data_IF_202207790197
#
_entry.id   IF_202207790197
#
_cell.length_a   1.000
_cell.length_b   1.000
_cell.length_c   1.000
_cell.angle_alpha   90.00
_cell.angle_beta   90.00
_cell.angle_gamma   90.00
#
_symmetry.space_group_name_H-M   'P 1'
#
loop_
_entity.id
_entity.type
_entity.pdbx_description
1 polymer ?
#
# COMPACT_ATOMS: atom_id res chain seq x y z
N UNK A 1 -14.18 -11.13 -0.45
CA UNK A 1 -14.55 -10.78 0.53
C UNK A 1 -14.57 -11.86 1.35
N UNK A 2 -14.02 -11.60 2.57
CA UNK A 2 -13.73 -12.51 3.75
C UNK A 2 -15.12 -12.63 4.60
N UNK A 3 -15.49 -13.59 4.87
CA UNK A 3 -16.93 -14.13 5.99
C UNK A 3 -16.38 -14.65 6.66
N UNK A 4 -16.94 -14.89 8.07
CA UNK A 4 -16.51 -15.63 9.06
C UNK A 4 -17.06 -14.94 10.13
N UNK A 5 -16.58 -15.67 11.59
CA UNK A 5 -17.12 -15.13 12.98
C UNK A 5 -16.09 -14.98 13.76
N UNK A 6 -16.63 -14.50 14.95
CA UNK A 6 -15.72 -13.72 15.85
C UNK A 6 -16.49 -14.65 17.03
N UNK A 7 -15.28 -14.97 17.88
CA UNK A 7 -15.43 -16.08 18.77
C UNK A 7 -14.86 -15.67 20.13
N UNK A 8 -15.87 -15.71 21.02
CA UNK A 8 -15.14 -15.78 22.58
C UNK A 8 -15.79 -16.29 23.50
N UNK A 9 -14.99 -17.25 24.49
CA UNK A 9 -15.71 -18.16 25.32
C UNK A 9 -17.19 -18.42 24.53
N UNK A 10 -18.22 -18.44 24.51
CA UNK A 10 -20.10 -19.18 23.79
C UNK A 10 -20.50 -18.32 23.18
N UNK A 11 -19.89 -17.12 22.74
CA UNK A 11 -20.68 -16.25 21.91
C UNK A 11 -20.22 -16.16 20.40
N UNK A 12 -20.79 -16.52 19.36
CA UNK A 12 -19.95 -16.45 18.42
C UNK A 12 -21.21 -15.34 17.80
N UNK A 13 -20.18 -14.74 16.70
CA UNK A 13 -21.29 -13.31 15.90
C UNK A 13 -20.52 -13.34 14.56
N UNK A 14 -21.36 -13.56 13.56
CA UNK A 14 -21.31 -13.91 12.30
C UNK A 14 -20.84 -12.22 11.49
N UNK A 15 -19.63 -11.94 10.91
CA UNK A 15 -19.19 -11.05 10.10
C UNK A 15 -18.81 -11.22 8.98
N UNK A 16 -18.83 -10.00 7.99
CA UNK A 16 -18.02 -9.47 6.85
C UNK A 16 -16.72 -9.02 7.15
N UNK A 17 -15.58 -8.85 6.89
CA UNK A 17 -14.22 -8.08 6.55
C UNK A 17 -14.49 -7.49 5.05
N UNK A 18 -14.02 -5.78 5.86
CA UNK A 18 -13.89 -5.43 4.39
C UNK A 18 -12.61 -4.17 5.07
N UNK A 19 -11.84 -3.96 4.35
CA UNK A 19 -10.44 -3.39 4.18
C UNK A 19 -11.10 -1.79 4.38
N UNK A 20 -10.34 -1.26 5.68
CA UNK A 20 -10.83 0.20 5.91
C UNK A 20 -9.67 1.00 6.03
N UNK A 21 -8.65 0.91 4.60
CA UNK A 21 -7.66 1.37 4.10
C UNK A 21 -7.98 1.09 2.15
N UNK A 22 -8.08 1.91 1.36
CA UNK A 22 -7.78 2.02 -0.10
C UNK A 22 -6.20 2.41 -0.29
N UNK A 23 -5.86 1.60 -1.35
CA UNK A 23 -5.09 2.04 -2.48
C UNK A 23 -5.35 2.61 -3.27
N UNK A 24 -4.95 3.73 -3.54
CA UNK A 24 -4.81 5.15 -4.14
C UNK A 24 -3.39 5.10 -5.01
N UNK A 25 -3.24 4.32 -4.90
CA UNK A 25 -1.36 4.28 -6.39
C UNK A 25 -1.90 4.57 -7.10
N UNK A 26 -1.08 5.32 -8.10
CA UNK A 26 -1.40 5.43 -9.49
C UNK A 26 -0.50 4.15 -9.87
N UNK A 27 -1.54 3.37 -10.77
CA UNK A 27 -0.68 2.25 -11.24
C UNK A 27 -0.26 2.49 -13.01
N UNK A 28 1.11 2.10 -13.26
CA UNK A 28 1.44 2.14 -14.52
C UNK A 28 1.55 0.76 -15.54
N UNK A 29 1.05 0.80 -16.72
CA UNK A 29 1.34 -0.16 -17.09
C UNK A 29 2.56 -0.63 -18.58
N UNK A 30 3.66 -1.34 -17.95
CA UNK A 30 4.89 -1.18 -18.83
C UNK A 30 4.51 -1.70 -20.18
N UNK A 31 5.23 -0.30 -21.21
CA UNK A 31 5.00 -0.07 -22.71
C UNK A 31 6.01 -0.23 -23.27
N UNK A 32 6.25 -1.19 -24.79
CA UNK A 32 7.00 -1.05 -25.53
C UNK A 32 7.40 0.51 -26.04
N UNK A 33 8.51 0.83 -25.99
CA UNK A 33 9.20 2.07 -26.60
C UNK A 33 8.48 2.59 -27.91
N UNK A 34 8.41 1.28 -28.67
CA UNK A 34 8.44 1.66 -30.36
C UNK A 34 7.27 1.66 -31.04
N UNK A 35 6.47 1.02 -30.69
CA UNK A 35 4.89 0.86 -30.77
C UNK A 35 3.94 1.53 -29.65
N UNK A 36 4.24 1.04 -28.17
CA UNK A 36 3.66 1.35 -27.12
C UNK A 36 2.36 0.48 -26.70
N UNK A 37 3.13 -1.09 -27.42
CA UNK A 37 1.85 -2.51 -27.10
C UNK A 37 2.48 -2.75 -25.61
N UNK A 38 1.64 -3.17 -24.74
CA UNK A 38 1.78 -3.60 -23.54
C UNK A 38 2.85 -4.69 -23.30
N UNK A 39 3.35 -5.19 -22.53
CA UNK A 39 4.57 -5.78 -21.74
C UNK A 39 4.21 -6.54 -21.12
N UNK A 40 3.94 -8.06 -21.33
CA UNK A 40 3.80 -9.32 -20.52
C UNK A 40 4.69 -10.05 -20.35
N UNK A 41 5.09 -10.48 -18.96
CA UNK A 41 6.22 -11.39 -18.01
C UNK A 41 5.48 -12.37 -18.24
N UNK A 42 6.90 -13.13 -19.16
CA UNK A 42 6.92 -15.28 -19.09
C UNK A 42 7.52 -15.36 -18.26
N UNK A 43 7.54 -16.46 -17.91
CA UNK A 43 7.93 -17.09 -16.62
C UNK A 43 8.94 -18.55 -17.45
N UNK A 44 10.52 -17.89 -17.03
CA UNK A 44 11.74 -18.79 -17.59
C UNK A 44 11.99 -19.58 -16.44
N UNK A 45 12.54 -20.97 -16.95
CA UNK A 45 13.73 -21.01 -16.17
C UNK A 45 15.10 -20.39 -15.59
N UNK A 46 15.37 -20.70 -14.35
CA UNK A 46 16.92 -20.12 -14.66
C UNK A 46 17.90 -20.93 -15.29
N UNK A 47 18.27 -22.03 -15.39
CA UNK A 47 19.14 -23.09 -15.54
C UNK A 47 19.32 -22.89 -17.06
N UNK A 48 18.17 -22.90 -18.15
CA UNK A 48 18.29 -22.78 -19.10
C UNK A 48 17.19 -21.40 -20.44
N UNK A 49 16.72 -20.90 -19.58
CA UNK A 49 15.97 -19.50 -20.09
C UNK A 49 15.02 -19.71 -20.92
N UNK A 50 14.44 -21.18 -20.84
CA UNK A 50 13.09 -21.36 -21.13
C UNK A 50 11.71 -21.43 -20.50
N UNK A 51 10.87 -20.80 -21.46
CA UNK A 51 9.23 -20.74 -20.80
C UNK A 51 9.02 -21.76 -19.87
N UNK A 52 8.15 -21.62 -18.68
CA UNK A 52 7.93 -22.72 -18.16
C UNK A 52 6.40 -22.74 -17.86
N UNK A 53 5.16 -23.70 -17.96
CA UNK A 53 3.91 -23.66 -17.90
C UNK A 53 3.92 -23.92 -16.45
N UNK A 54 2.64 -23.10 -15.95
CA UNK A 54 2.07 -22.97 -14.45
C UNK A 54 2.48 -24.30 -14.07
N UNK A 55 1.34 -25.11 -14.32
CA UNK A 55 1.14 -26.70 -14.01
C UNK A 55 2.53 -27.28 -14.00
N UNK A 56 3.80 -26.94 -14.46
CA UNK A 56 4.87 -27.37 -14.19
C UNK A 56 5.96 -26.28 -13.15
N UNK A 57 5.37 -25.62 -12.65
CA UNK A 57 6.06 -24.81 -11.57
C UNK A 57 5.40 -25.40 -10.06
N UNK A 58 6.23 -25.90 -9.20
CA UNK A 58 6.23 -26.31 -7.77
C UNK A 58 6.78 -25.24 -6.86
N UNK A 59 6.15 -25.13 -5.37
CA UNK A 59 6.55 -24.44 -4.30
C UNK A 59 8.11 -25.16 -3.58
N UNK A 60 9.01 -24.82 -3.59
CA UNK A 60 10.30 -25.16 -3.11
C UNK A 60 10.35 -24.47 -1.71
N UNK A 61 10.91 -24.32 -0.53
CA UNK A 61 11.81 -24.09 0.58
C UNK A 61 13.07 -24.15 0.43
N UNK A 62 14.24 -22.99 0.34
CA UNK A 62 15.57 -23.41 0.29
C UNK A 62 15.62 -23.12 2.00
N UNK A 63 16.47 -24.75 1.94
CA UNK A 63 16.70 -24.91 3.63
C UNK A 63 18.48 -24.57 3.53
N UNK A 64 19.20 -24.90 2.28
CA UNK A 64 20.43 -24.70 2.56
C UNK A 64 20.86 -23.81 0.87
N UNK A 65 21.97 -23.08 0.96
CA UNK A 65 22.21 -22.34 -0.19
C UNK A 65 22.35 -23.36 -1.84
N UNK A 66 21.32 -23.36 -2.37
CA UNK A 66 20.94 -24.70 -3.64
C UNK A 66 20.19 -25.21 -3.22
N UNK A 67 20.07 -25.47 -2.10
CA UNK A 67 19.17 -27.14 -1.67
C UNK A 67 17.51 -26.70 -1.25
N UNK A 68 16.65 -27.77 -1.93
CA UNK A 68 15.40 -27.12 -1.98
C UNK A 68 14.86 -28.36 -1.39
N UNK A 69 13.35 -28.14 -0.42
CA UNK A 69 12.94 -29.12 -0.76
C UNK A 69 11.08 -28.76 -1.26
N UNK A 70 10.51 -29.13 -1.73
CA UNK A 70 9.50 -29.31 -3.03
C UNK A 70 8.27 -29.64 -2.07
N UNK A 71 7.33 -28.08 -2.02
CA UNK A 71 6.33 -28.39 -1.19
C UNK A 71 5.24 -29.01 -2.15
N UNK A 72 3.79 -29.80 -1.79
CA UNK A 72 2.80 -30.28 -2.45
C UNK A 72 1.56 -29.45 -2.14
N UNK A 73 0.66 -29.40 -2.38
CA UNK A 73 -0.39 -28.48 -1.72
C UNK A 73 -1.20 -29.75 -0.96
N UNK A 74 -0.77 -31.01 -0.95
CA UNK A 74 -1.42 -32.16 0.34
C UNK A 74 -0.25 -31.90 1.21
N UNK A 75 0.94 -31.35 1.19
CA UNK A 75 1.70 -30.56 2.88
C UNK A 75 1.33 -29.41 3.34
N UNK A 76 0.71 -28.55 2.57
CA UNK A 76 -0.07 -27.64 3.11
C UNK A 76 -1.54 -27.78 3.67
N UNK A 77 -2.34 -28.63 3.19
CA UNK A 77 -3.65 -29.08 3.55
C UNK A 77 -3.39 -29.58 5.31
N UNK A 78 -2.37 -30.58 5.34
CA UNK A 78 -1.63 -31.34 6.81
C UNK A 78 -1.29 -30.27 7.81
N UNK A 79 -1.44 -28.70 7.51
CA UNK A 79 -1.51 -27.81 8.53
C UNK A 79 -2.95 -27.41 8.43
N UNK A 80 -3.61 -27.92 9.76
CA UNK A 80 -4.91 -27.87 9.59
C UNK A 80 -5.42 -26.73 10.28
N UNK A 81 -5.47 -25.82 9.15
CA UNK A 81 -6.03 -24.57 8.93
C UNK A 81 -7.70 -24.31 8.55
N UNK A 82 -7.74 -25.42 7.77
CA UNK A 82 -9.37 -24.92 7.30
C UNK A 82 -10.64 -25.00 8.38
N UNK A 83 -10.46 -25.43 9.41
CA UNK A 83 -11.30 -25.13 10.65
C UNK A 83 -11.10 -24.46 11.38
N UNK A 84 -10.07 -23.55 11.52
CA UNK A 84 -10.13 -22.27 11.94
C UNK A 84 -10.04 -20.98 10.65
N UNK A 85 -10.34 -21.13 9.81
CA UNK A 85 -10.15 -20.34 8.14
C UNK A 85 -11.46 -19.20 8.32
N UNK A 86 -12.55 -19.77 9.03
CA UNK A 86 -13.48 -18.60 8.88
C UNK A 86 -13.35 -17.85 10.27
N UNK A 87 -13.03 -18.22 11.44
CA UNK A 87 -13.09 -17.39 13.04
C UNK A 87 -12.08 -16.46 13.51
N UNK A 88 -12.53 -14.92 13.81
CA UNK A 88 -11.75 -14.87 14.32
C UNK A 88 -12.07 -15.11 16.20
N UNK A 89 -10.67 -16.00 16.40
CA UNK A 89 -10.86 -16.40 17.51
C UNK A 89 -10.16 -15.55 18.90
N UNK A 90 -10.90 -14.79 19.81
CA UNK A 90 -10.61 -14.09 20.64
C UNK A 90 -10.16 -14.46 21.91
N UNK A 91 -8.52 -14.75 22.09
CA UNK A 91 -8.32 -15.35 23.19
C UNK A 91 -8.06 -14.60 24.71
N UNK A 92 -7.71 -13.31 24.33
CA UNK A 92 -7.52 -12.45 25.28
C UNK A 92 -7.90 -11.26 25.43
N UNK A 93 -8.02 -10.04 26.10
CA UNK A 93 -8.61 -9.05 26.35
C UNK A 93 -7.56 -8.40 27.08
N UNK A 94 -6.82 -7.15 26.60
CA UNK A 94 -6.26 -6.32 27.11
C UNK A 94 -6.14 -5.06 26.96
N UNK A 95 -5.30 -3.98 27.81
CA UNK A 95 -5.77 -2.98 27.56
C UNK A 95 -4.71 -2.09 26.17
N UNK A 96 -5.79 -1.44 25.39
CA UNK A 96 -4.90 -0.96 24.42
C UNK A 96 -3.79 -0.15 24.09
N UNK A 97 -3.31 0.68 25.47
CA UNK A 97 -2.56 0.99 25.65
C UNK A 97 -0.77 0.37 26.09
N UNK A 98 -1.52 -0.67 26.56
CA UNK A 98 -0.37 -1.82 26.45
C UNK A 98 0.44 -2.50 25.76
N UNK A 99 -0.46 -2.59 24.37
CA UNK A 99 0.00 -2.49 22.83
C UNK A 99 0.87 -1.38 21.82
N UNK A 100 1.62 -2.25 22.01
CA UNK A 100 2.76 -0.74 20.98
C UNK A 100 2.31 -0.54 20.05
N UNK A 101 2.30 0.73 19.47
CA UNK A 101 1.73 0.56 17.93
C UNK A 101 2.39 0.31 16.84
N UNK A 102 3.77 -0.14 17.47
CA UNK A 102 4.46 -0.69 15.98
C UNK A 102 4.25 -2.56 15.50
N UNK A 103 2.94 -2.85 16.57
CA UNK A 103 2.36 -3.82 16.28
C UNK A 103 1.12 -3.88 15.59
N UNK A 104 0.75 -2.53 14.86
CA UNK A 104 -0.56 -2.41 14.23
C UNK A 104 0.07 -2.52 12.52
N UNK A 105 -0.81 -3.30 11.68
CA UNK A 105 -0.52 -3.19 10.67
C UNK A 105 -1.20 -2.95 9.28
N UNK A 106 -2.68 -3.42 9.61
CA UNK A 106 -3.83 -2.86 8.98
C UNK A 106 -5.32 -3.26 9.46
N UNK A 107 -5.82 -2.24 9.04
CA UNK A 107 -7.57 -1.98 10.19
C UNK A 107 -7.88 -2.61 8.41
N UNK A 108 -9.35 -3.85 9.38
CA UNK A 108 -10.17 -4.03 8.64
C UNK A 108 -11.72 -3.20 9.27
N UNK A 109 -12.99 -3.18 8.88
CA UNK A 109 -13.93 -2.67 9.60
C UNK A 109 -15.03 -4.64 9.62
N UNK A 110 -15.13 -4.74 10.59
CA UNK A 110 -16.18 -5.94 10.96
C UNK A 110 -18.02 -5.32 10.87
N UNK A 111 -18.60 -6.28 9.92
CA UNK A 111 -19.47 -5.46 9.20
C UNK A 111 -20.39 -7.12 9.84
N UNK A 112 -21.45 -6.81 10.39
CA UNK A 112 -22.43 -7.73 11.06
C UNK A 112 -23.18 -8.52 10.74
N UNK A 113 -23.26 -9.70 9.99
CA UNK A 113 -24.04 -10.41 9.10
C UNK A 113 -25.42 -11.04 10.07
N UNK A 114 -26.67 -11.38 9.24
CA UNK A 114 -27.52 -11.59 9.89
C UNK A 114 -27.59 -12.08 10.86
N UNK A 115 -28.34 -11.61 11.74
CA UNK A 115 -28.45 -12.34 13.15
C UNK A 115 -27.55 -11.93 14.32
N UNK A 116 -26.54 -11.79 14.11
CA UNK A 116 -25.35 -11.22 14.62
C UNK A 116 -25.21 -9.72 15.56
N UNK A 117 -26.55 -8.78 15.07
CA UNK A 117 -26.37 -7.40 15.18
C UNK A 117 -26.23 -6.95 17.13
N UNK A 118 -27.47 -8.16 17.44
CA UNK A 118 -27.58 -7.69 19.26
C UNK A 118 -25.90 -8.38 19.80
N UNK A 119 -25.05 -8.99 19.50
CA UNK A 119 -24.20 -10.03 20.54
C UNK A 119 -23.28 -9.08 19.45
N UNK A 120 -22.71 -8.68 18.48
CA UNK A 120 -22.18 -7.35 17.95
C UNK A 120 -22.26 -6.34 18.64
N UNK A 121 -23.36 -5.96 18.54
CA UNK A 121 -23.59 -4.47 19.85
C UNK A 121 -22.77 -4.57 21.47
N UNK A 122 -23.20 -5.37 21.74
CA UNK A 122 -22.60 -5.94 23.02
C UNK A 122 -21.13 -5.90 23.25
N UNK A 123 -20.71 -6.62 22.21
CA UNK A 123 -19.37 -6.90 22.39
C UNK A 123 -18.63 -5.54 22.05
N UNK A 124 -19.02 -4.64 20.84
CA UNK A 124 -18.58 -3.28 20.62
C UNK A 124 -19.03 -2.15 21.65
N UNK A 125 -19.97 -2.57 23.08
CA UNK A 125 -20.00 -1.25 23.99
C UNK A 125 -19.49 -1.85 25.11
N UNK A 126 -18.96 -3.04 25.03
CA UNK A 126 -18.01 -3.47 26.24
C UNK A 126 -16.41 -2.88 25.98
N UNK A 127 -16.25 -3.45 24.86
CA UNK A 127 -14.82 -2.89 24.40
C UNK A 127 -14.67 -1.38 24.69
N UNK A 128 -15.96 -0.91 24.00
CA UNK A 128 -15.43 0.57 24.29
C UNK A 128 -15.55 1.19 25.67
N UNK A 129 -16.38 0.85 26.24
CA UNK A 129 -16.81 1.04 28.16
C UNK A 129 -15.72 0.17 28.88
N UNK A 130 -14.76 -0.34 28.36
CA UNK A 130 -13.40 -0.92 29.27
C UNK A 130 -12.47 -0.63 28.52
N UNK A 131 -12.21 0.66 27.71
CA UNK A 131 -11.21 0.46 26.76
C UNK A 131 -10.13 -0.73 26.45
N UNK A 132 -10.72 -1.69 26.19
CA UNK A 132 -9.93 -2.97 26.00
C UNK A 132 -10.12 -3.23 24.48
N UNK A 133 -9.33 -4.06 23.96
CA UNK A 133 -8.58 -4.90 23.07
C UNK A 133 -9.08 -5.98 22.90
N UNK A 134 -9.65 -7.14 22.37
CA UNK A 134 -9.57 -8.04 21.95
C UNK A 134 -8.55 -8.33 21.43
N UNK A 135 -7.01 -9.66 21.97
CA UNK A 135 -6.20 -10.39 21.01
C UNK A 135 -6.70 -11.19 20.61
N UNK A 136 -6.72 -11.71 19.25
CA UNK A 136 -7.07 -12.74 18.66
C UNK A 136 -5.99 -13.21 17.48
N UNK A 137 -6.20 -14.72 16.90
CA UNK A 137 -5.84 -15.34 15.62
C UNK A 137 -6.61 -15.07 14.34
N UNK A 138 -6.55 -14.85 13.08
CA UNK A 138 -7.45 -15.16 12.49
C UNK A 138 -6.62 -15.40 10.90
N UNK A 139 -7.16 -16.28 10.21
CA UNK A 139 -6.62 -16.80 8.99
C UNK A 139 -7.41 -15.98 8.02
N UNK A 140 -6.18 -15.21 7.32
CA UNK A 140 -6.98 -14.68 5.67
C UNK A 140 -6.49 -15.11 4.67
N UNK A 141 -6.71 -15.89 3.73
CA UNK A 141 -6.61 -16.90 2.57
C UNK A 141 -6.16 -17.62 3.04
N UNK A 142 -4.66 -18.14 3.17
CA UNK A 142 -4.10 -18.83 3.67
C UNK A 142 -2.99 -18.93 4.77
N UNK A 143 -3.19 -17.79 5.71
CA UNK A 143 -1.85 -17.40 6.52
C UNK A 143 -2.73 -17.14 7.93
N UNK A 144 -2.32 -17.68 8.95
CA UNK A 144 -2.54 -17.20 10.43
C UNK A 144 -1.98 -15.62 10.34
N UNK A 145 -2.94 -14.88 11.12
CA UNK A 145 -2.42 -13.43 11.44
C UNK A 145 -3.03 -13.34 12.85
N UNK A 146 -2.19 -12.79 13.81
CA UNK A 146 -2.84 -11.89 14.81
C UNK A 146 -2.93 -10.94 14.55
N UNK A 147 -4.03 -10.75 15.41
CA UNK A 147 -5.13 -9.45 15.64
C UNK A 147 -5.70 -8.74 16.18
N UNK A 148 -5.73 -7.46 16.35
CA UNK A 148 -6.85 -7.71 17.70
C UNK A 148 -8.18 -6.49 17.39
N UNK A 149 -9.00 -6.67 17.97
CA UNK A 149 -10.76 -6.53 17.68
C UNK A 149 -10.49 -5.05 18.51
N UNK A 150 -11.11 -3.98 18.34
CA UNK A 150 -11.85 -3.09 19.17
C UNK A 150 -12.47 -2.60 18.71
N UNK A 151 -13.24 -1.79 19.21
CA UNK A 151 -14.14 -0.34 19.07
C UNK A 151 -14.24 0.61 18.59
N UNK A 152 -14.67 1.06 17.30
CA UNK A 152 -14.13 2.38 16.91
C UNK A 152 -15.53 3.16 16.33
N UNK A 153 -15.96 3.79 16.90
CA UNK A 153 -17.21 5.02 16.86
C UNK A 153 -18.31 3.94 17.20
N UNK A 154 -18.95 3.89 15.61
CA UNK A 154 -20.44 2.58 15.55
C UNK A 154 -20.08 1.16 15.30
N UNK A 155 -18.26 0.68 14.76
CA UNK A 155 -17.63 -0.08 14.03
C UNK A 155 -17.00 -0.91 15.34
N UNK A 156 -17.14 -2.15 15.04
CA UNK A 156 -15.75 -3.34 15.24
C UNK A 156 -14.79 -2.79 14.09
N UNK A 157 -13.19 -2.98 14.77
CA UNK A 157 -12.42 -2.67 13.59
C UNK A 157 -11.36 -3.93 14.27
N UNK A 158 -11.33 -4.80 13.13
CA UNK A 158 -10.22 -6.07 13.53
C UNK A 158 -8.78 -5.16 12.51
N UNK A 159 -7.67 -5.08 13.62
CA UNK A 159 -6.65 -4.62 13.41
C UNK A 159 -5.35 -6.13 12.68
N UNK A 160 -4.90 -6.23 12.08
CA UNK A 160 -3.99 -7.20 11.95
C UNK A 160 -2.65 -6.64 12.24
N UNK A 161 -2.27 -7.40 13.25
CA UNK A 161 -0.61 -7.16 14.27
C UNK A 161 0.43 -8.00 13.69
N UNK A 162 1.39 -7.58 13.53
CA UNK A 162 2.38 -8.60 13.96
C UNK A 162 2.99 -9.26 15.12
N UNK A 163 3.36 -10.47 14.43
CA UNK A 163 3.85 -11.38 16.10
C UNK A 163 5.20 -10.43 16.65
N UNK A 164 5.31 -11.33 17.84
CA UNK A 164 6.29 -10.38 18.71
C UNK A 164 7.53 -11.15 18.10
N UNK A 165 8.28 -12.27 17.36
CA UNK A 165 9.00 -12.21 16.64
C UNK A 165 9.36 -11.48 14.78
N UNK A 166 8.41 -10.74 14.70
CA UNK A 166 8.83 -9.92 13.39
C UNK A 166 8.83 -9.01 13.78
N UNK A 167 9.10 -8.32 15.22
CA UNK A 167 9.48 -6.67 15.54
C UNK A 167 11.21 -7.00 15.85
N UNK A 168 12.06 -6.03 14.90
CA UNK A 168 13.38 -5.99 15.30
C UNK A 168 13.26 -5.19 16.58
N UNK A 169 14.52 -5.81 17.65
CA UNK A 169 14.51 -5.18 18.79
C UNK A 169 15.40 -3.98 18.55
N UNK A 170 14.70 -2.82 19.49
CA UNK A 170 15.55 -1.50 19.37
C UNK A 170 17.15 -1.66 19.90
N UNK A 171 17.29 -2.58 20.54
CA UNK A 171 18.86 -2.67 21.13
C UNK A 171 19.99 -3.60 20.34
N UNK A 172 19.31 -3.67 18.75
CA UNK A 172 20.16 -4.30 17.63
C UNK A 172 20.90 -2.73 17.11
N UNK A 173 19.82 -1.35 17.99
CA UNK A 173 20.59 -0.53 16.82
C UNK A 173 21.40 0.12 17.27
N UNK A 174 21.98 1.15 17.33
CA UNK A 174 22.49 2.13 17.71
C UNK A 174 21.95 3.50 18.06
N UNK A 175 21.67 3.52 19.07
CA UNK A 175 20.77 4.92 20.13
C UNK A 175 21.67 5.62 20.89
N UNK A 176 21.50 7.23 20.20
CA UNK A 176 22.23 7.62 22.07
C UNK A 176 21.71 7.37 22.82
N UNK A 177 23.17 7.02 24.20
CA UNK A 177 22.03 6.20 25.87
C UNK A 177 21.76 7.21 26.39
N UNK A 178 21.82 8.47 26.04
CA UNK A 178 21.52 9.64 26.80
C UNK A 178 21.41 10.94 26.26
N UNK A 179 20.51 11.90 26.89
CA UNK A 179 20.42 13.35 26.17
C UNK A 179 22.05 13.71 26.08
N UNK A 180 22.54 13.83 24.69
CA UNK A 180 23.81 14.79 24.80
C UNK A 180 23.19 16.49 24.55
N UNK A 181 22.22 16.94 24.86
CA UNK A 181 21.64 18.06 24.82
C UNK A 181 21.48 18.60 26.50
N UNK A 182 21.87 19.73 26.38
CA UNK A 182 21.82 20.76 27.34
C UNK A 182 20.40 21.10 28.08
N UNK A 183 20.18 21.23 29.33
CA UNK A 183 18.36 21.18 29.28
C UNK A 183 17.93 22.62 28.71
N UNK A 184 18.85 23.96 28.48
CA UNK A 184 18.40 24.91 28.13
C UNK A 184 17.80 24.65 26.52
N UNK A 185 18.90 23.95 25.90
CA UNK A 185 18.41 23.17 24.63
C UNK A 185 17.22 22.18 24.76
N UNK A 186 16.52 21.61 25.28
CA UNK A 186 15.41 21.06 25.16
C UNK A 186 14.33 22.11 25.87
N UNK A 187 14.91 22.67 26.90
CA UNK A 187 13.69 23.65 26.80
C UNK A 187 13.36 24.79 25.74
N UNK A 188 14.49 25.08 25.17
CA UNK A 188 14.25 25.95 23.37
C UNK A 188 13.38 24.38 22.80
N UNK A 189 13.69 23.59 22.32
CA UNK A 189 13.18 22.60 21.96
C UNK A 189 11.35 22.69 22.16
N UNK A 190 11.19 22.35 23.27
CA UNK A 190 9.66 22.56 23.59
C UNK A 190 8.81 23.40 23.65
N UNK A 191 9.35 24.70 23.52
CA UNK A 191 8.84 25.79 23.43
C UNK A 191 8.25 26.12 21.33
N UNK A 192 9.57 25.52 21.10
CA UNK A 192 9.25 25.08 19.48
C UNK A 192 7.83 24.20 18.95
N UNK A 193 7.85 23.02 19.62
CA UNK A 193 7.66 21.97 19.71
C UNK A 193 5.79 23.11 20.24
N UNK A 194 5.78 23.59 21.30
CA UNK A 194 4.47 23.92 21.86
C UNK A 194 3.72 24.94 20.36
N UNK A 195 4.94 26.00 19.98
CA UNK A 195 4.90 26.81 19.06
C UNK A 195 4.21 26.40 17.83
N UNK A 196 4.28 25.01 17.53
CA UNK A 196 3.82 24.45 16.11
C UNK A 196 2.84 23.10 16.25
N UNK A 197 2.35 23.41 17.96
CA UNK A 197 1.35 22.54 17.45
C UNK A 197 0.20 22.64 17.19
N UNK A 198 -0.55 21.51 16.78
CA UNK A 198 -2.09 21.98 15.95
C UNK A 198 -2.95 20.84 16.06
N UNK A 199 -4.22 20.80 16.38
CA UNK A 199 -5.35 20.10 15.84
C UNK A 199 -4.76 18.85 15.00
N UNK A 200 -5.19 17.48 15.00
CA UNK A 200 -4.90 16.49 14.13
C UNK A 200 -5.94 17.05 12.74
N UNK A 201 -5.93 17.01 11.70
CA UNK A 201 -6.77 17.00 10.96
C UNK A 201 -6.20 16.72 9.11
N UNK A 202 -6.40 15.39 9.03
CA UNK A 202 -6.03 14.36 8.01
C UNK A 202 -6.01 15.05 6.61
N UNK A 203 -7.28 16.08 6.66
CA UNK A 203 -7.32 16.62 5.24
C UNK A 203 -6.10 17.87 4.90
N UNK A 204 -5.29 17.81 5.92
CA UNK A 204 -4.25 18.80 5.43
C UNK A 204 -2.97 18.02 5.35
N UNK A 205 -2.88 17.02 5.28
CA UNK A 205 -1.82 16.33 4.67
C UNK A 205 -2.39 15.39 3.18
N UNK A 206 -1.80 15.81 2.33
CA UNK A 206 -2.52 15.36 0.64
C UNK A 206 -0.88 14.96 0.14
N UNK A 207 -1.28 14.19 -0.65
CA UNK A 207 0.05 13.65 -1.46
C UNK A 207 0.25 14.25 -2.41
N UNK A 208 1.20 15.41 -2.24
CA UNK A 208 1.70 16.09 -3.65
C UNK A 208 2.22 15.51 -5.10
N UNK A 209 3.21 14.66 -4.50
CA UNK A 209 3.20 13.74 -5.53
C UNK A 209 2.40 13.75 -6.34
N UNK A 210 1.78 12.58 -6.05
CA UNK A 210 0.44 12.06 -6.60
C UNK A 210 -0.41 13.11 -7.57
N UNK A 211 -0.79 14.44 -6.69
CA UNK A 211 -1.28 15.39 -7.34
C UNK A 211 -1.06 16.00 -8.49
N UNK A 212 0.39 16.19 -8.36
CA UNK A 212 1.55 16.47 -9.37
C UNK A 212 1.69 16.05 -10.82
N UNK A 213 1.73 14.79 -10.14
CA UNK A 213 1.69 13.40 -11.26
C UNK A 213 0.43 13.16 -12.09
N UNK A 214 -0.75 13.18 -11.46
CA UNK A 214 -2.26 13.72 -12.41
C UNK A 214 -2.30 14.43 -13.08
N UNK A 215 -2.23 16.34 -13.06
CA UNK A 215 -1.91 16.84 -13.50
C UNK A 215 -1.26 17.05 -14.52
N UNK A 216 0.01 16.58 -14.48
CA UNK A 216 0.98 16.29 -15.48
C UNK A 216 0.28 15.49 -16.31
N UNK A 217 -0.15 13.98 -16.06
CA UNK A 217 -1.25 13.30 -17.12
C UNK A 217 -1.92 13.91 -17.60
N UNK A 218 -2.91 14.49 -16.74
CA UNK A 218 -4.03 15.21 -17.31
C UNK A 218 -3.53 16.66 -18.65
N UNK A 219 -2.93 17.04 -18.60
CA UNK A 219 -1.48 17.98 -19.04
C UNK A 219 -1.70 17.38 -20.86
N UNK A 220 -0.94 15.96 -20.38
CA UNK A 220 -0.38 15.37 -21.72
C UNK A 220 -1.83 14.64 -22.49
N UNK A 221 -2.75 14.25 -21.39
CA UNK A 221 -3.92 13.76 -22.49
C UNK A 221 -4.74 14.89 -23.33
N UNK A 222 -5.02 15.53 -22.54
CA UNK A 222 -5.34 17.07 -23.11
C UNK A 222 -4.44 17.79 -24.41
N UNK A 223 -2.85 17.46 -24.57
CA UNK A 223 -2.47 18.16 -25.36
C UNK A 223 -2.09 16.82 -26.28
N UNK A 224 -2.50 15.61 -26.45
CA UNK A 224 -2.46 14.72 -27.70
C UNK A 224 -3.96 14.88 -28.11
N UNK A 225 -4.75 14.75 -27.53
CA UNK A 225 -6.31 15.13 -27.43
C UNK A 225 -6.60 16.38 -28.44
N UNK A 226 -5.71 17.45 -28.39
CA UNK A 226 -5.99 19.08 -28.91
C UNK A 226 -4.63 18.40 -30.61
N UNK A 227 -3.92 17.19 -30.34
CA UNK A 227 -2.58 17.26 -31.60
C UNK A 227 -3.94 16.34 -32.18
N UNK A 228 -4.59 15.42 -31.94
CA UNK A 228 -5.07 15.10 -32.99
C UNK A 228 -6.63 14.95 -33.85
N UNK A 229 -6.27 16.18 -32.86
CA UNK A 229 -8.02 16.88 -33.48
C UNK A 229 -7.60 17.64 -34.47
N UNK A 230 -6.29 18.53 -34.85
CA UNK A 230 -5.25 19.38 -35.32
C UNK A 230 -4.96 18.43 -36.45
N UNK A 231 -5.04 17.26 -36.59
CA UNK A 231 -4.93 16.08 -37.68
C UNK A 231 -5.75 15.69 -38.28
N UNK A 232 -6.91 15.88 -37.53
CA UNK A 232 -8.38 15.03 -38.39
C UNK A 232 -8.83 16.47 -39.57
N UNK A 233 -8.31 17.96 -38.97
CA UNK A 233 -8.86 18.96 -39.26
C UNK A 233 -8.20 19.31 -40.96
N UNK A 234 -6.98 18.41 -41.28
CA UNK A 234 -6.10 18.70 -42.21
C UNK A 234 -6.30 17.98 -43.52
N UNK A 235 -7.83 18.32 -43.81
CA UNK A 235 -8.21 17.72 -45.65
C UNK A 235 -8.93 18.67 -45.56
N UNK A 236 -9.09 19.49 -46.43
CA UNK A 236 -9.59 20.21 -47.92
C UNK A 236 -9.37 21.83 -47.40
N UNK A 237 -8.23 22.40 -47.65
CA UNK A 237 -8.16 23.36 -48.10
C UNK A 237 -7.07 23.60 -49.70
N UNK A 238 -8.20 23.84 -50.61
CA UNK A 238 -7.00 23.70 -51.94
C UNK A 238 -6.05 25.31 -51.76
N UNK A 239 -4.78 25.21 -52.41
CA UNK A 239 -3.93 26.32 -52.75
C UNK A 239 -4.68 27.20 -53.66
N UNK A 240 -4.35 28.86 -53.22
CA UNK A 240 -3.99 29.25 -54.29
C UNK A 240 -2.36 30.01 -54.13
N UNK A 241 -2.08 30.48 -55.44
CA UNK A 241 -0.76 30.57 -55.66
C UNK A 241 -0.49 32.02 -55.07
N UNK A 242 1.21 31.52 -54.83
CA UNK A 242 1.54 33.44 -54.95
C UNK A 242 1.89 34.48 -55.01
N UNK A 243 1.83 35.51 -54.19
CA UNK A 243 2.83 36.52 -54.14
C UNK A 243 3.57 37.04 -52.69
N UNK A 244 4.53 37.11 -52.86
CA UNK A 244 5.57 38.43 -52.17
C UNK A 244 5.56 38.76 -50.56
N UNK A 245 6.94 38.86 -50.53
CA UNK A 245 7.30 39.55 -49.51
C UNK A 245 7.16 39.49 -48.15
N UNK A 246 8.71 39.32 -47.21
CA UNK A 246 8.96 40.03 -45.83
C UNK A 246 8.74 38.76 -44.61
N UNK A 247 9.55 38.22 -44.21
CA UNK A 247 9.65 37.92 -42.82
C UNK A 247 10.35 39.40 -41.86
N UNK A 248 9.41 39.40 -40.31
CA UNK A 248 10.41 40.06 -39.55
C UNK A 248 11.09 39.29 -38.48
N UNK A 249 12.28 39.50 -38.37
CA UNK A 249 13.25 38.69 -37.92
C UNK A 249 12.93 39.02 -36.18
N UNK A 250 12.35 38.54 -35.43
CA UNK A 250 12.30 37.93 -33.70
C UNK A 250 12.14 36.61 -33.38
N UNK A 251 11.73 35.82 -33.98
CA UNK A 251 11.48 34.33 -33.64
C UNK A 251 12.76 33.46 -33.51
N UNK A 252 14.01 34.04 -33.77
CA UNK A 252 14.50 33.20 -34.22
C UNK A 252 15.90 32.54 -32.85
N UNK A 253 15.38 33.71 -31.65
CA UNK A 253 16.77 33.61 -30.56
C UNK A 253 16.00 32.58 -29.47
N UNK A 254 15.00 31.91 -29.42
CA UNK A 254 14.20 31.48 -28.06
C UNK A 254 14.39 30.09 -28.26
N UNK A 255 15.03 29.49 -29.35
CA UNK A 255 15.52 27.85 -29.75
C UNK A 255 17.27 27.16 -29.40
N UNK A 256 18.08 28.33 -29.17
CA UNK A 256 19.23 28.15 -29.08
C UNK A 256 19.43 28.08 -27.42
N UNK A 257 18.78 28.09 -26.27
CA UNK A 257 18.98 27.44 -25.10
C UNK A 257 18.94 26.33 -24.49
N UNK A 258 18.06 25.40 -25.42
CA UNK A 258 17.67 24.18 -24.79
C UNK A 258 18.29 22.60 -25.49
N UNK A 259 19.68 23.01 -26.14
CA UNK A 259 20.15 22.08 -26.63
C UNK A 259 21.62 21.52 -25.93
N UNK A 260 21.97 22.26 -24.46
CA UNK A 260 22.94 21.75 -24.37
C UNK A 260 23.22 20.89 -22.95
N UNK A 261 21.68 20.34 -22.09
CA UNK A 261 21.35 19.72 -21.16
C UNK A 261 21.48 17.99 -21.59
N UNK A 262 21.85 17.72 -22.44
CA UNK A 262 21.97 15.67 -22.85
C UNK A 262 23.52 15.88 -22.50
N UNK A 263 24.43 15.23 -22.17
CA UNK A 263 25.74 15.20 -22.01
C UNK A 263 26.03 14.61 -20.34
N UNK A 264 25.79 12.96 -19.46
CA UNK A 264 26.44 12.66 -18.82
C UNK A 264 26.83 12.31 -17.76
N UNK A 265 25.63 12.48 -16.68
CA UNK A 265 25.71 11.46 -15.32
C UNK A 265 25.10 10.18 -15.44
N UNK A 266 25.65 9.25 -14.64
CA UNK A 266 25.09 7.96 -14.50
C UNK A 266 25.10 7.86 -12.78
N UNK A 267 23.80 7.35 -12.78
CA UNK A 267 22.92 7.29 -11.59
C UNK A 267 23.54 5.74 -10.84
N UNK A 268 24.20 5.77 -9.69
CA UNK A 268 24.45 3.96 -9.30
C UNK A 268 23.57 3.57 -8.71
N UNK A 269 22.86 2.41 -9.14
CA UNK A 269 21.51 2.08 -8.44
C UNK A 269 21.46 1.46 -6.76
N UNK A 270 20.37 0.99 -5.71
CA UNK A 270 20.51 0.63 -5.15
C UNK A 270 20.94 -0.36 -4.67
N UNK A 271 21.43 -0.30 -3.88
CA UNK A 271 22.07 -1.96 -2.89
C UNK A 271 21.22 -2.62 -2.07
#
# INVERSE_FOLDING_TARGET
>A
MWNGTISFGLVTIPVALYPATRREELSFRLLRKTDQSPVNYKRVAEADGKEVPWDSIVKGYEYEKGKFVILKEEDFKRVDLEAAAQTIDIMDFVDVTEINPMYFQKPYYLEPQKGGDKAYSLLREALRDSGKIGVAKVIIRTREHLAGVKAQGDALILEIMHFGDELVEADSLKFPKKALAREREITMAKKLIEGMSAKWEPAKYEDEYKNQLMAMIEEKISGEVAATACCKSVVKVAMPQRRGSELPTKAMRLMLVMSEFHKGERWPGPV
#
